data_IF_604613906038
#
_entry.id   IF_604613906038
#
_cell.length_a   1.000
_cell.length_b   1.000
_cell.length_c   1.000
_cell.angle_alpha   90.00
_cell.angle_beta   90.00
_cell.angle_gamma   90.00
#
_symmetry.space_group_name_H-M   'P 1'
#
loop_
_entity.id
_entity.type
_entity.pdbx_description
1 polymer ?
#
# COMPACT_ATOMS: atom_id res chain seq x y z
N UNK A 1 6.82 -12.98 13.55
CA UNK A 1 7.49 -12.45 12.43
C UNK A 1 9.06 -12.54 13.06
N UNK A 2 9.54 -13.07 11.98
CA UNK A 2 11.18 -12.47 11.97
C UNK A 2 11.15 -11.60 11.41
N UNK A 3 12.69 -11.03 12.03
CA UNK A 3 13.69 -9.85 11.40
C UNK A 3 13.84 -9.95 9.47
N UNK A 4 13.70 -10.67 9.22
CA UNK A 4 13.37 -10.92 7.70
C UNK A 4 12.22 -10.88 7.03
N UNK A 5 11.30 -11.28 7.55
CA UNK A 5 10.10 -10.70 7.20
C UNK A 5 9.58 -9.20 7.57
N UNK A 6 10.15 -8.70 8.61
CA UNK A 6 10.41 -7.11 8.88
C UNK A 6 10.94 -6.71 7.99
N UNK A 7 11.86 -6.75 7.49
CA UNK A 7 13.03 -6.01 6.57
C UNK A 7 12.03 -5.93 5.32
N UNK A 8 11.32 -7.16 4.99
CA UNK A 8 11.14 -7.68 3.56
C UNK A 8 9.54 -6.91 3.55
N UNK A 9 8.95 -6.69 4.33
CA UNK A 9 7.86 -5.77 4.26
C UNK A 9 8.19 -4.58 4.29
N UNK A 10 9.05 -3.81 4.83
CA UNK A 10 8.88 -2.69 4.55
C UNK A 10 9.87 -1.93 3.45
N UNK A 11 10.48 -2.95 2.95
CA UNK A 11 10.86 -2.90 1.40
C UNK A 11 9.54 -2.49 0.73
N UNK A 12 8.67 -3.99 0.88
CA UNK A 12 7.64 -4.09 -0.26
C UNK A 12 6.71 -2.60 -0.10
N UNK A 13 6.39 -2.25 1.14
CA UNK A 13 5.52 -0.65 1.54
C UNK A 13 6.52 0.49 1.02
N UNK A 14 7.90 0.21 1.06
CA UNK A 14 8.33 1.30 0.25
C UNK A 14 8.59 1.57 -1.18
N UNK A 15 8.44 0.44 -1.98
CA UNK A 15 8.07 0.02 -3.32
C UNK A 15 7.12 0.70 -3.56
N UNK A 16 6.52 0.28 -3.18
CA UNK A 16 4.81 0.84 -2.95
C UNK A 16 4.30 2.17 -3.30
N UNK A 17 4.78 2.36 -2.10
CA UNK A 17 4.19 4.36 -1.83
C UNK A 17 5.46 4.99 -3.08
N UNK A 18 6.63 4.59 -3.38
CA UNK A 18 7.32 5.25 -4.24
C UNK A 18 7.07 5.08 -5.49
N UNK A 19 6.38 4.21 -5.61
CA UNK A 19 5.27 3.56 -7.38
C UNK A 19 4.42 4.86 -7.24
N UNK A 20 3.42 4.87 -5.97
CA UNK A 20 2.03 5.52 -5.87
C UNK A 20 2.94 7.13 -6.05
N UNK A 21 4.03 7.93 -5.30
CA UNK A 21 4.03 9.32 -5.92
C UNK A 21 4.49 9.22 -6.75
N UNK A 22 5.48 8.72 -7.74
CA UNK A 22 5.29 8.85 -9.10
C UNK A 22 4.09 8.61 -9.99
N UNK A 23 3.14 8.55 -9.83
CA UNK A 23 2.11 8.51 -10.49
C UNK A 23 1.12 9.94 -9.82
N UNK A 24 1.18 10.07 -8.87
CA UNK A 24 -0.06 11.16 -8.42
C UNK A 24 0.73 11.63 -7.05
N UNK A 25 2.27 11.81 -7.03
CA UNK A 25 2.85 12.16 -5.80
C UNK A 25 1.95 12.02 -4.42
N UNK A 26 2.61 12.79 -3.12
CA UNK A 26 2.23 12.36 -1.55
C UNK A 26 0.73 12.46 -1.41
N UNK A 27 0.01 13.12 -2.29
CA UNK A 27 -1.57 13.25 -1.93
C UNK A 27 -1.74 11.59 -1.94
N UNK A 28 -1.21 10.86 -3.72
CA UNK A 28 -2.17 9.33 -3.61
C UNK A 28 -1.63 8.77 -2.54
N UNK A 29 0.09 8.92 -2.32
CA UNK A 29 0.30 8.44 -0.77
C UNK A 29 -0.41 7.96 0.05
N UNK A 30 -0.60 9.45 0.52
CA UNK A 30 -1.46 9.26 1.71
C UNK A 30 -3.02 8.51 1.38
N UNK A 31 -3.50 8.89 0.82
CA UNK A 31 -5.05 8.47 0.09
C UNK A 31 -4.72 6.86 0.38
N UNK A 32 -3.98 6.28 0.01
CA UNK A 32 -3.64 4.97 -0.30
C UNK A 32 -3.54 4.48 0.89
N UNK A 33 -2.17 4.89 1.72
CA UNK A 33 -2.27 4.81 3.54
C UNK A 33 -3.10 4.38 4.09
N UNK A 34 -3.87 5.86 4.09
CA UNK A 34 -5.19 5.93 4.64
C UNK A 34 -6.49 4.81 4.53
N UNK A 35 -6.27 4.37 3.31
CA UNK A 35 -7.08 3.48 2.97
C UNK A 35 -6.59 2.32 3.67
N UNK A 36 -5.27 1.65 3.46
CA UNK A 36 -4.43 0.80 4.13
C UNK A 36 -4.66 0.62 5.42
N UNK A 37 -4.80 2.05 6.05
CA UNK A 37 -4.86 1.86 7.34
C UNK A 37 -6.55 0.87 8.20
N UNK A 38 -7.47 1.87 7.58
CA UNK A 38 -8.73 1.02 7.88
C UNK A 38 -8.84 -0.01 7.25
N UNK A 39 -8.75 -0.80 6.16
CA UNK A 39 -8.84 -1.72 5.57
C UNK A 39 -8.18 -2.86 7.25
N UNK A 40 -6.89 -2.50 7.73
CA UNK A 40 -5.97 -3.34 8.45
C UNK A 40 -6.85 -3.29 9.71
N UNK A 41 -7.41 -1.99 9.85
CA UNK A 41 -8.36 -1.98 11.26
C UNK A 41 -9.55 -3.01 11.06
N UNK A 42 -10.11 -2.67 9.80
CA UNK A 42 -11.29 -3.37 10.27
C UNK A 42 -11.63 -4.61 10.08
N UNK A 43 -10.60 -5.76 9.49
CA UNK A 43 -10.01 -6.52 9.17
C UNK A 43 -9.09 -7.31 10.88
N UNK A 44 -8.42 -6.91 10.82
CA UNK A 44 -7.24 -7.34 12.20
C UNK A 44 -7.26 -6.32 12.96
N UNK A 45 -8.17 -5.87 13.44
CA UNK A 45 -7.95 -5.00 15.14
C UNK A 45 -6.99 -4.95 15.72
N UNK A 46 -6.18 -4.26 16.25
CA UNK A 46 -5.17 -4.56 17.40
C UNK A 46 -4.95 -3.39 18.02
N UNK A 47 -4.83 -3.53 19.41
CA UNK A 47 -5.12 -2.72 20.28
C UNK A 47 -3.53 -1.72 20.64
N UNK A 48 -2.98 -1.88 19.75
CA UNK A 48 -1.59 -1.62 20.17
C UNK A 48 -0.32 -2.36 21.46
N UNK A 49 -0.78 -3.85 22.06
CA UNK A 49 -0.49 -4.00 22.70
C UNK A 49 0.41 -4.81 21.94
N UNK A 50 1.58 -5.32 22.47
CA UNK A 50 2.85 -6.44 21.75
C UNK A 50 2.80 -6.18 20.44
N UNK A 51 3.29 -7.33 19.91
CA UNK A 51 3.87 -7.32 18.51
C UNK A 51 2.56 -7.07 17.53
N UNK A 52 2.64 -6.13 16.53
CA UNK A 52 1.66 -6.01 15.31
C UNK A 52 1.03 -7.60 14.80
N UNK A 53 -0.05 -7.96 15.07
CA UNK A 53 -0.05 -9.15 14.12
C UNK A 53 0.24 -8.94 12.47
N UNK A 54 0.96 -10.31 12.12
CA UNK A 54 1.05 -10.34 10.76
C UNK A 54 0.22 -10.18 9.96
N UNK A 55 -1.25 -10.49 9.77
CA UNK A 55 -2.29 -10.53 8.97
C UNK A 55 -2.81 -9.19 8.85
N UNK A 56 -2.18 -8.42 10.03
CA UNK A 56 -3.11 -6.68 9.76
C UNK A 56 -1.78 -5.99 8.81
N UNK A 57 -0.66 -6.56 9.41
CA UNK A 57 0.46 -6.05 8.10
C UNK A 57 0.56 -6.23 7.15
N UNK A 58 0.50 -7.71 6.84
CA UNK A 58 -0.15 -8.39 5.54
C UNK A 58 -1.72 -7.36 4.38
N UNK A 59 -2.64 -7.33 5.60
CA UNK A 59 -3.89 -6.54 4.84
C UNK A 59 -3.05 -5.30 4.38
N UNK A 60 -2.46 -4.51 5.50
CA UNK A 60 -2.12 -3.12 4.72
C UNK A 60 -1.29 -3.41 3.66
N UNK A 61 -0.32 -4.06 3.37
CA UNK A 61 0.21 -4.16 2.17
C UNK A 61 -0.24 -4.50 0.84
N UNK A 62 -1.59 -5.22 1.04
CA UNK A 62 -2.35 -5.90 -0.06
C UNK A 62 -3.04 -4.53 -0.72
N UNK A 63 -3.13 -3.59 0.31
CA UNK A 63 -4.24 -2.06 -0.76
C UNK A 63 -2.75 -1.51 -1.17
N UNK A 64 -1.86 -1.34 -0.68
CA UNK A 64 -1.13 -0.70 -1.21
C UNK A 64 -0.67 -1.25 -2.68
N UNK A 65 -0.42 -2.15 -2.47
CA UNK A 65 0.32 -3.47 -3.57
C UNK A 65 -1.81 -2.87 -4.78
N UNK A 66 -2.56 -3.06 -4.46
CA UNK A 66 -3.53 -2.91 -5.27
C UNK A 66 -3.40 -1.48 -5.67
N UNK A 67 -3.47 -0.68 -4.66
CA UNK A 67 -3.77 0.83 -5.33
C UNK A 67 -2.38 1.07 -6.19
N UNK A 68 -1.10 0.48 -6.59
CA UNK A 68 -0.13 0.58 -7.22
C UNK A 68 -0.30 0.24 -8.54
N UNK A 69 -0.98 -1.34 -8.66
CA UNK A 69 -1.42 -1.67 -10.06
C UNK A 69 -2.55 -0.85 -10.41
N UNK A 70 -3.07 -0.11 -9.79
CA UNK A 70 -4.30 0.60 -10.27
C UNK A 70 -3.88 2.18 -10.98
N UNK A 71 -2.73 2.46 -10.00
CA UNK A 71 -2.14 3.62 -10.59
C UNK A 71 -1.41 3.39 -11.81
N UNK A 72 -0.77 2.20 -11.90
CA UNK A 72 0.30 1.70 -13.22
C UNK A 72 -0.83 1.59 -14.10
N UNK A 73 -1.94 1.16 -14.18
CA UNK A 73 -2.78 0.75 -15.12
C UNK A 73 -3.17 1.81 -15.89
N UNK A 74 -3.58 3.03 -15.07
CA UNK A 74 -4.13 4.32 -15.42
C UNK A 74 -2.99 5.20 -16.04
N UNK A 75 -1.55 5.01 -16.25
CA UNK A 75 -0.77 5.43 -17.15
C UNK A 75 -0.83 5.31 -18.08
N UNK A 76 -1.16 4.29 -18.73
CA UNK A 76 -1.06 3.63 -19.97
C UNK A 76 -2.63 3.65 -20.72
N UNK A 77 -3.59 4.26 -20.15
CA UNK A 77 -5.19 4.60 -20.49
C UNK A 77 -5.19 5.89 -21.05
N UNK A 78 -4.55 7.06 -21.15
CA UNK A 78 -4.46 8.26 -21.36
C UNK A 78 -3.85 8.90 -22.72
N UNK A 79 -3.36 7.79 -23.60
CA UNK A 79 -2.67 7.89 -25.17
C UNK A 79 -3.97 7.38 -26.08
N UNK A 80 -4.46 6.80 -25.93
CA UNK A 80 -5.89 6.25 -26.85
C UNK A 80 -6.72 7.30 -27.16
N UNK A 81 -7.45 8.50 -26.77
CA UNK A 81 -8.22 9.38 -26.56
C UNK A 81 -8.09 10.82 -27.41
N UNK A 82 -7.40 11.02 -27.66
CA UNK A 82 -6.18 12.11 -28.36
C UNK A 82 -6.37 11.71 -30.01
N UNK A 83 -6.58 11.29 -31.17
CA UNK A 83 -6.17 11.01 -31.92
C UNK A 83 -7.57 10.82 -32.95
#
# INVERSE_FOLDING_TARGET
>A
MTVLERWWIWRARAACEIALARHGGDALVADACTEASWYADMLYPWNGHGCEPAARVYAWLSILMARRIVAEGTGTGRAHLDR
#
